data_IF_275838634937
#
_entry.id   IF_275838634937
#
_cell.length_a   1.000
_cell.length_b   1.000
_cell.length_c   1.000
_cell.angle_alpha   90.00
_cell.angle_beta   90.00
_cell.angle_gamma   90.00
#
_symmetry.space_group_name_H-M   'P 1'
#
loop_
_entity.id
_entity.type
_entity.pdbx_description
1 polymer ?
#
# COMPACT_ATOMS: atom_id res chain seq x y z
N UNK A 1 -25.06 -8.91 5.86
CA UNK A 1 -23.52 -9.27 6.26
C UNK A 1 -23.16 -8.29 7.27
N UNK A 2 -22.67 -8.07 8.12
CA UNK A 2 -21.82 -7.17 8.79
C UNK A 2 -20.83 -6.77 7.76
N UNK A 3 -21.07 -5.31 7.81
CA UNK A 3 -19.90 -4.52 6.57
C UNK A 3 -18.87 -3.20 7.94
N UNK A 4 -17.71 -3.80 7.66
CA UNK A 4 -16.96 -2.96 8.48
C UNK A 4 -16.73 -1.81 7.66
N UNK A 5 -16.65 -0.33 8.21
CA UNK A 5 -16.34 0.81 7.87
C UNK A 5 -14.69 0.67 7.29
N UNK A 6 -14.05 -0.04 8.10
CA UNK A 6 -12.16 -0.02 7.75
C UNK A 6 -11.87 -1.49 7.07
N UNK A 7 -11.21 -1.76 6.41
CA UNK A 7 -11.22 -2.85 5.67
C UNK A 7 -9.91 -3.66 6.94
N UNK A 8 -10.25 -4.82 7.15
CA UNK A 8 -8.89 -5.77 8.47
C UNK A 8 -7.57 -5.40 7.38
N UNK A 9 -6.75 -5.55 8.79
CA UNK A 9 -4.93 -4.71 8.32
C UNK A 9 -4.62 -6.01 7.83
N UNK A 10 -5.15 -6.87 8.25
CA UNK A 10 -3.90 -8.82 7.58
C UNK A 10 -4.82 -8.62 5.98
N UNK A 11 -6.23 -8.88 5.87
CA UNK A 11 -6.44 -9.82 4.51
C UNK A 11 -7.32 -8.87 3.80
N UNK A 12 -7.32 -7.21 4.42
CA UNK A 12 -8.46 -6.15 3.98
C UNK A 12 -10.02 -6.48 3.70
N UNK A 13 -10.39 -7.17 4.23
CA UNK A 13 -11.50 -7.80 3.67
C UNK A 13 -12.67 -6.71 4.70
N UNK A 14 -13.73 -6.35 3.84
CA UNK A 14 -14.44 -5.52 4.52
C UNK A 14 -16.20 -5.94 5.09
N UNK A 15 -15.47 -7.63 4.87
CA UNK A 15 -16.88 -7.81 5.43
C UNK A 15 -15.74 -9.67 6.84
N UNK A 16 -16.87 -10.12 7.18
CA UNK A 16 -16.90 -11.40 8.14
C UNK A 16 -15.65 -13.03 7.57
N UNK A 17 -15.72 -12.84 5.81
CA UNK A 17 -14.34 -13.71 5.28
C UNK A 17 -13.35 -13.19 4.93
N UNK A 18 -12.31 -13.38 5.71
CA UNK A 18 -10.93 -13.86 5.81
C UNK A 18 -10.29 -14.81 5.34
N UNK A 19 -8.99 -14.21 4.88
CA UNK A 19 -8.22 -14.82 4.11
C UNK A 19 -7.73 -16.05 4.82
N UNK A 20 -7.05 -17.35 4.70
CA UNK A 20 -7.71 -18.48 6.04
C UNK A 20 -6.32 -18.11 6.59
N UNK A 21 -5.19 -17.27 6.56
CA UNK A 21 -3.96 -17.07 7.24
C UNK A 21 -3.90 -15.87 8.09
N UNK A 22 -5.23 -15.27 8.34
CA UNK A 22 -5.21 -13.90 8.56
C UNK A 22 -5.56 -13.73 10.25
N UNK A 23 -4.21 -13.73 10.89
CA UNK A 23 -4.13 -13.06 12.44
C UNK A 23 -4.63 -12.45 12.75
N UNK A 24 -5.74 -11.84 11.92
CA UNK A 24 -6.79 -10.50 13.12
C UNK A 24 -7.83 -11.07 12.92
N UNK A 25 -8.26 -12.42 12.54
CA UNK A 25 -9.58 -13.41 11.90
C UNK A 25 -10.07 -13.10 13.50
N UNK A 26 -11.25 -13.22 13.95
CA UNK A 26 -11.97 -13.63 15.15
C UNK A 26 -12.14 -12.47 16.50
N UNK A 27 -10.56 -11.75 15.94
CA UNK A 27 -10.62 -10.36 17.08
C UNK A 27 -11.10 -9.22 17.08
N UNK A 28 -11.89 -8.74 17.67
CA UNK A 28 -12.61 -7.90 18.52
C UNK A 28 -11.90 -6.31 17.76
N UNK A 29 -12.46 -5.13 16.98
CA UNK A 29 -11.68 -4.57 16.35
C UNK A 29 -10.62 -3.22 17.53
N UNK A 30 -11.66 -2.91 18.59
CA UNK A 30 -10.58 -2.54 19.60
C UNK A 30 -9.80 -2.92 20.42
N UNK A 31 -10.15 -4.35 20.39
CA UNK A 31 -8.37 -5.08 20.66
C UNK A 31 -7.30 -4.89 19.78
N UNK A 32 -7.59 -4.98 18.91
CA UNK A 32 -6.98 -4.91 16.68
C UNK A 32 -6.02 -3.22 17.37
N UNK A 33 -6.98 -2.29 17.82
CA UNK A 33 -6.68 -0.87 17.47
C UNK A 33 -5.71 -0.54 18.77
N UNK A 34 -6.22 -1.15 19.63
CA UNK A 34 -4.79 -1.14 21.18
C UNK A 34 -3.97 -1.72 20.54
N UNK A 35 -3.66 -2.76 19.66
CA UNK A 35 -2.37 -3.38 19.71
C UNK A 35 -1.71 -2.27 18.81
N UNK A 36 -2.18 -1.90 18.18
CA UNK A 36 -1.75 -0.69 17.17
C UNK A 36 -0.85 0.10 17.80
N UNK A 37 -2.05 1.40 18.46
CA UNK A 37 -1.77 2.11 19.71
C UNK A 37 -0.69 2.06 20.60
N UNK A 38 -0.98 0.98 21.19
CA UNK A 38 0.05 0.37 21.94
C UNK A 38 2.14 0.61 21.49
N UNK A 39 1.81 0.07 20.13
CA UNK A 39 3.06 -0.12 19.08
C UNK A 39 3.58 0.91 18.95
N UNK A 40 2.45 2.16 18.62
CA UNK A 40 2.48 3.71 18.03
C UNK A 40 3.22 4.73 19.25
N UNK A 41 2.40 4.33 20.74
CA UNK A 41 2.81 4.95 21.38
C UNK A 41 4.25 4.88 21.40
N UNK A 42 4.99 3.80 21.60
CA UNK A 42 6.28 3.57 21.85
C UNK A 42 7.11 4.24 20.71
N UNK A 43 6.95 3.51 19.37
CA UNK A 43 7.46 3.75 18.35
C UNK A 43 7.61 5.86 18.08
N UNK A 44 7.00 6.36 18.87
CA UNK A 44 6.55 7.89 18.06
C UNK A 44 7.73 8.85 19.26
N UNK A 45 7.24 7.88 20.59
CA UNK A 45 8.43 8.53 21.38
C UNK A 45 10.00 8.35 21.24
N UNK A 46 10.79 7.17 20.94
CA UNK A 46 11.57 6.87 20.48
C UNK A 46 11.81 7.01 18.85
N UNK A 47 12.09 8.30 18.01
CA UNK A 47 12.12 8.54 17.20
C UNK A 47 13.44 8.24 16.12
N UNK A 48 14.56 8.10 17.01
CA UNK A 48 15.70 7.59 16.38
C UNK A 48 15.96 5.90 16.15
N UNK A 49 15.02 5.21 16.70
CA UNK A 49 14.82 3.67 16.82
C UNK A 49 14.44 3.18 17.67
N UNK A 50 14.37 2.43 18.27
CA UNK A 50 14.18 1.15 19.27
C UNK A 50 14.13 -0.33 18.69
N UNK A 51 15.21 -0.96 19.69
CA UNK A 51 15.05 -2.64 19.03
C UNK A 51 13.76 -3.71 19.65
N UNK A 52 13.65 -4.29 18.89
CA UNK A 52 12.39 -5.00 19.03
C UNK A 52 11.95 -5.80 20.31
N UNK A 53 13.47 -5.74 21.04
CA UNK A 53 13.11 -6.56 22.32
C UNK A 53 13.03 -5.46 23.42
N UNK A 54 13.24 -3.97 23.52
CA UNK A 54 12.87 -3.30 23.60
C UNK A 54 11.85 -2.59 23.66
N UNK A 55 11.20 -2.47 22.32
CA UNK A 55 10.11 -2.14 22.17
C UNK A 55 9.04 -3.52 23.30
N UNK A 56 9.11 -4.75 22.56
CA UNK A 56 8.11 -5.84 23.64
C UNK A 56 7.99 -5.37 24.99
N UNK A 57 9.14 -4.88 25.59
CA UNK A 57 9.57 -4.75 27.68
C UNK A 57 8.74 -2.80 27.37
N UNK A 58 8.88 -2.32 26.88
CA UNK A 58 7.90 -0.86 26.73
C UNK A 58 6.85 -0.98 26.57
N UNK A 59 6.11 -1.77 25.43
CA UNK A 59 4.69 -1.88 25.18
C UNK A 59 3.37 -1.78 26.74
N UNK A 60 2.39 -1.46 27.04
CA UNK A 60 2.00 -1.62 27.75
C UNK A 60 0.98 -2.63 27.95
N UNK A 61 1.33 -3.79 29.06
CA UNK A 61 0.92 -4.51 29.23
C UNK A 61 1.75 -5.93 28.37
N UNK A 62 0.53 -7.47 28.42
CA UNK A 62 1.12 -8.29 27.85
C UNK A 62 1.72 -7.83 26.48
N UNK A 63 2.84 -8.69 25.92
CA UNK A 63 3.33 -8.64 24.28
C UNK A 63 2.28 -9.56 24.04
N UNK A 64 1.98 -9.69 22.93
CA UNK A 64 1.37 -11.19 22.44
C UNK A 64 1.29 -11.60 20.85
N UNK A 65 0.45 -12.29 20.67
CA UNK A 65 0.21 -12.44 19.20
C UNK A 65 0.20 -11.24 17.67
N UNK A 66 -1.18 -10.68 18.62
CA UNK A 66 -1.72 -9.53 18.12
C UNK A 66 -0.65 -8.46 17.86
N UNK A 67 0.10 -7.75 19.07
CA UNK A 67 1.26 -6.68 18.68
C UNK A 67 2.40 -7.43 17.90
N UNK A 68 2.67 -8.98 17.74
CA UNK A 68 3.36 -9.02 16.33
C UNK A 68 3.22 -9.07 15.14
N UNK A 69 1.69 -9.37 15.15
CA UNK A 69 0.77 -9.43 13.66
C UNK A 69 0.61 -7.73 13.39
N UNK A 70 0.39 -7.11 14.04
CA UNK A 70 0.79 -5.67 14.15
C UNK A 70 2.08 -4.76 13.78
N UNK A 71 3.00 -4.94 14.39
CA UNK A 71 4.35 -4.85 13.84
C UNK A 71 4.00 -5.12 12.46
N UNK A 72 4.38 -6.54 12.12
CA UNK A 72 4.25 -7.02 10.87
C UNK A 72 3.80 -6.56 9.63
N UNK A 73 2.68 -6.38 10.51
CA UNK A 73 1.84 -4.95 8.88
C UNK A 73 2.49 -3.94 9.34
N UNK A 74 2.75 -3.38 9.71
CA UNK A 74 3.40 -1.88 10.09
C UNK A 74 4.85 -2.06 9.34
N UNK A 75 5.47 -2.96 9.17
CA UNK A 75 6.56 -3.18 8.72
C UNK A 75 6.03 -3.35 6.83
N UNK A 76 5.43 -4.15 6.77
CA UNK A 76 4.99 -4.68 5.42
C UNK A 76 4.40 -3.60 4.85
N UNK A 77 3.88 -2.63 5.68
CA UNK A 77 3.15 -1.67 4.72
C UNK A 77 4.32 -0.40 4.88
N UNK A 78 5.45 -0.81 4.93
CA UNK A 78 7.14 -0.10 5.41
C UNK A 78 6.30 1.61 6.43
N UNK A 79 5.34 1.75 7.41
CA UNK A 79 5.15 2.71 7.95
C UNK A 79 6.31 2.57 9.39
N UNK A 80 6.98 1.38 9.37
CA UNK A 80 7.91 1.12 10.28
C UNK A 80 9.08 0.08 9.45
N UNK A 81 10.53 0.99 9.04
CA UNK A 81 11.53 0.63 8.81
C UNK A 81 12.42 -0.19 10.13
N UNK A 82 13.18 -1.11 9.35
CA UNK A 82 13.77 -2.27 9.81
C UNK A 82 15.78 -1.75 10.06
N UNK A 83 16.34 -1.06 10.60
CA UNK A 83 17.60 0.01 10.39
C UNK A 83 18.76 -1.58 10.96
N UNK A 84 19.26 -2.38 10.63
CA UNK A 84 20.21 -3.09 11.49
C UNK A 84 18.78 -4.23 12.74
N UNK A 85 18.82 -3.80 13.92
CA UNK A 85 18.28 -4.34 15.27
C UNK A 85 16.95 -3.07 15.36
N UNK A 86 17.13 -2.27 14.70
CA UNK A 86 16.52 -1.12 15.39
C UNK A 86 15.18 -0.84 14.76
N UNK A 87 14.19 -1.06 15.41
CA UNK A 87 12.94 -0.40 14.54
C UNK A 87 12.87 0.94 14.51
N UNK A 88 12.00 1.76 13.26
CA UNK A 88 11.81 2.96 13.76
C UNK A 88 10.95 3.44 12.69
N UNK A 89 9.39 4.19 13.57
CA UNK A 89 8.74 4.58 12.57
C UNK A 89 8.87 5.65 11.40
N UNK A 90 8.49 5.74 10.34
CA UNK A 90 8.61 6.47 9.13
C UNK A 90 7.92 7.46 9.64
N UNK A 91 8.16 9.43 9.43
CA UNK A 91 7.70 10.46 9.31
C UNK A 91 6.66 10.19 7.89
N UNK A 92 5.44 10.65 7.96
CA UNK A 92 4.97 11.08 6.79
C UNK A 92 5.60 11.31 5.40
N UNK A 93 6.87 12.34 5.45
CA UNK A 93 7.75 12.64 4.64
C UNK A 93 8.61 11.86 4.24
N UNK A 94 9.49 10.97 5.02
CA UNK A 94 10.18 9.76 4.67
C UNK A 94 9.32 8.79 4.27
N UNK A 95 7.93 8.34 4.80
CA UNK A 95 7.05 7.26 3.97
C UNK A 95 7.13 7.52 2.72
N UNK A 96 6.55 8.92 2.56
CA UNK A 96 6.25 9.47 1.15
C UNK A 96 7.34 9.00 0.17
N UNK A 97 8.20 9.66 0.61
CA UNK A 97 9.51 9.31 -0.13
C UNK A 97 9.97 7.64 -0.81
N UNK A 98 9.88 6.80 0.51
CA UNK A 98 10.25 5.36 0.47
C UNK A 98 9.53 4.75 -0.38
N UNK A 99 8.17 5.07 -0.22
CA UNK A 99 7.46 4.29 -0.97
C UNK A 99 6.82 4.92 -2.07
N UNK A 100 7.25 5.78 -2.80
CA UNK A 100 6.42 6.51 -3.76
C UNK A 100 7.36 5.67 -5.41
N UNK A 101 8.18 5.29 -5.37
CA UNK A 101 8.32 4.09 -6.49
C UNK A 101 8.20 2.50 -5.59
N UNK A 102 6.93 1.99 -6.51
CA UNK A 102 6.86 0.63 -5.89
C UNK A 102 7.91 -0.40 -5.98
N UNK A 103 8.06 -1.32 -4.74
CA UNK A 103 9.02 -1.95 -5.05
C UNK A 103 9.05 -3.55 -4.81
N UNK A 104 7.68 -3.71 -4.25
CA UNK A 104 6.78 -4.97 -4.65
C UNK A 104 5.93 -5.35 -5.69
N UNK A 105 5.82 -6.85 -6.01
CA UNK A 105 5.28 -7.22 -6.80
C UNK A 105 3.65 -7.14 -6.31
N UNK A 106 2.50 -7.58 -7.55
CA UNK A 106 2.57 -7.04 -8.89
C UNK A 106 3.33 -5.65 -8.95
N UNK A 107 3.38 -4.72 -8.14
CA UNK A 107 3.71 -3.16 -8.59
C UNK A 107 4.59 -2.91 -9.08
N UNK A 108 6.05 -3.28 -8.65
CA UNK A 108 7.43 -3.31 -9.24
C UNK A 108 7.20 -3.54 -10.60
N UNK A 109 6.68 -4.54 -11.08
CA UNK A 109 6.49 -4.90 -12.54
C UNK A 109 5.94 -3.44 -13.57
N UNK A 110 4.58 -3.48 -12.89
CA UNK A 110 3.87 -2.50 -13.46
C UNK A 110 4.67 -1.07 -13.56
N UNK A 111 5.47 -0.44 -12.16
CA UNK A 111 6.24 0.48 -12.54
C UNK A 111 7.19 0.54 -13.35
N UNK A 112 7.90 -0.19 -12.96
CA UNK A 112 9.49 -0.49 -13.94
C UNK A 112 9.51 -0.55 -15.57
N UNK A 113 8.20 -1.52 -16.17
CA UNK A 113 8.32 -1.49 -17.30
C UNK A 113 6.86 -1.06 -18.14
N UNK A 114 6.11 -0.20 -16.99
CA UNK A 114 4.77 0.55 -17.50
C UNK A 114 4.22 -0.29 -18.16
N UNK A 115 2.87 0.19 -18.90
CA UNK A 115 1.64 -0.27 -19.48
C UNK A 115 2.00 -0.96 -21.11
N UNK A 116 1.51 -1.60 -21.17
CA UNK A 116 1.08 -2.27 -23.13
C UNK A 116 0.13 -2.54 -23.50
N UNK A 117 0.23 -2.83 -24.43
CA UNK A 117 -1.55 -2.83 -25.54
C UNK A 117 -2.14 -4.28 -25.03
N UNK A 118 -3.31 -4.18 -24.34
CA UNK A 118 -4.20 -5.31 -23.79
C UNK A 118 -4.28 -4.94 -22.37
N UNK A 119 -3.13 -3.89 -21.60
CA UNK A 119 -3.58 -3.60 -20.18
C UNK A 119 -3.60 -2.32 -19.58
N UNK A 120 -3.10 -1.28 -20.62
CA UNK A 120 -3.55 -0.07 -20.15
C UNK A 120 -4.88 0.44 -18.77
N UNK A 121 -5.62 0.32 -18.49
CA UNK A 121 -6.88 0.35 -17.91
C UNK A 121 -6.29 -0.40 -16.39
N UNK A 122 -6.25 -1.62 -16.58
CA UNK A 122 -5.52 -2.15 -15.78
C UNK A 122 -4.49 -1.61 -14.87
N UNK A 123 -3.31 -1.20 -15.90
CA UNK A 123 -2.01 -0.55 -15.41
C UNK A 123 -2.29 0.49 -14.80
N UNK A 124 -2.75 1.42 -15.31
CA UNK A 124 -3.07 2.64 -14.60
C UNK A 124 -4.14 2.90 -13.30
N UNK A 125 -4.91 1.91 -13.59
CA UNK A 125 -5.97 1.87 -12.56
C UNK A 125 -5.58 1.50 -10.98
N UNK A 126 -3.99 0.45 -10.97
CA UNK A 126 -3.59 -0.20 -10.33
C UNK A 126 -2.25 0.53 -9.68
N UNK A 127 -2.22 1.84 -10.30
CA UNK A 127 -0.60 2.56 -10.23
C UNK A 127 -1.58 3.91 -9.09
N UNK A 128 -2.69 4.22 -9.68
CA UNK A 128 -3.95 5.48 -8.66
C UNK A 128 -3.88 4.55 -7.32
N UNK A 129 -4.75 3.72 -7.54
CA UNK A 129 -5.16 2.67 -6.40
C UNK A 129 -4.17 2.15 -5.23
N UNK A 130 -2.74 2.08 -6.06
CA UNK A 130 -1.65 2.33 -5.00
C UNK A 130 -1.04 3.33 -4.40
N UNK A 131 -1.24 4.58 -4.75
CA UNK A 131 -0.65 5.76 -4.92
C UNK A 131 -2.06 6.61 -3.41
N UNK A 132 -3.31 6.00 -3.77
CA UNK A 132 -4.26 6.61 -2.86
C UNK A 132 -3.96 5.67 -1.29
N UNK A 133 -3.32 4.26 -1.67
CA UNK A 133 -3.29 3.43 -0.55
C UNK A 133 -2.01 3.76 0.09
N UNK A 134 -1.12 4.61 -0.47
CA UNK A 134 0.00 5.03 0.52
C UNK A 134 -0.11 6.54 1.12
N UNK A 135 -1.27 7.13 0.68
CA UNK A 135 -1.98 7.98 0.93
C UNK A 135 -1.70 9.29 0.36
N UNK A 136 -1.11 9.42 -0.64
CA UNK A 136 -0.77 10.74 -1.70
C UNK A 136 -1.92 11.24 -1.43
N UNK A 137 -1.99 12.20 -1.61
CA UNK A 137 -3.32 13.45 -1.94
C UNK A 137 -3.65 13.20 -3.78
N UNK A 138 -4.89 13.75 -3.96
CA UNK A 138 -5.26 13.31 -5.20
C UNK A 138 -4.40 14.44 -6.14
N UNK A 139 -3.49 15.02 -6.35
CA UNK A 139 -3.03 16.03 -7.05
C UNK A 139 -1.53 15.33 -7.30
N UNK A 140 -0.79 14.81 -6.12
CA UNK A 140 0.24 13.97 -5.76
C UNK A 140 0.01 12.76 -6.55
N UNK A 141 -1.19 12.02 -6.68
CA UNK A 141 -1.42 11.13 -7.32
C UNK A 141 -1.50 11.05 -8.73
N UNK A 142 -2.04 12.01 -9.40
CA UNK A 142 -2.14 12.45 -10.80
C UNK A 142 -0.51 12.92 -11.17
N UNK A 143 0.00 13.43 -10.12
CA UNK A 143 1.18 14.03 -10.72
C UNK A 143 2.02 12.80 -10.38
N UNK A 144 2.51 11.44 -9.95
CA UNK A 144 3.06 10.49 -10.31
C UNK A 144 3.08 9.84 -10.97
N UNK A 145 1.55 9.60 -11.36
CA UNK A 145 0.81 8.46 -12.59
C UNK A 145 0.81 9.23 -13.95
N UNK A 146 1.15 10.15 -13.85
CA UNK A 146 1.72 11.36 -15.41
C UNK A 146 3.02 11.35 -15.67
N UNK A 147 3.85 10.83 -14.14
CA UNK A 147 5.22 11.06 -14.33
C UNK A 147 5.64 9.74 -15.01
N UNK A 148 4.98 8.58 -14.30
CA UNK A 148 5.12 7.06 -14.93
C UNK A 148 4.52 7.07 -16.10
N UNK A 149 3.45 7.25 -16.80
CA UNK A 149 3.49 7.10 -17.85
C UNK A 149 4.26 7.49 -18.92
N UNK A 150 4.76 8.71 -18.56
CA UNK A 150 5.77 9.00 -19.55
C UNK A 150 7.00 8.14 -19.18
N UNK A 151 8.18 7.72 -18.08
CA UNK A 151 8.86 7.71 -17.77
C UNK A 151 9.27 6.12 -18.20
N UNK A 152 7.61 5.77 -17.93
CA UNK A 152 8.35 3.95 -18.25
C UNK A 152 7.85 3.84 -20.15
N UNK A 153 8.09 4.78 -20.69
CA UNK A 153 6.99 4.72 -22.06
C UNK A 153 6.41 4.35 -22.80
N UNK A 154 5.03 4.01 -21.04
CA UNK A 154 3.84 3.63 -21.55
C UNK A 154 3.18 4.76 -22.41
N UNK A 155 3.18 5.67 -22.57
CA UNK A 155 2.14 7.03 -22.79
C UNK A 155 2.96 6.36 -24.61
N UNK A 156 4.09 6.48 -24.85
CA UNK A 156 4.92 6.16 -25.95
C UNK A 156 4.37 5.43 -26.99
N UNK A 157 4.13 4.32 -26.16
CA UNK A 157 3.45 2.51 -26.89
C UNK A 157 2.21 2.95 -27.04
N UNK A 158 1.48 4.12 -27.34
CA UNK A 158 -0.01 4.46 -27.76
C UNK A 158 -0.76 3.38 -27.07
N UNK A 159 -2.57 3.33 -27.48
CA UNK A 159 -3.35 2.46 -27.36
C UNK A 159 -4.19 3.61 -26.00
N UNK A 160 -4.30 4.33 -26.29
CA UNK A 160 -4.80 5.33 -25.21
C UNK A 160 -6.04 6.26 -26.11
N UNK A 161 -7.21 6.36 -25.83
CA UNK A 161 -8.11 7.21 -26.23
C UNK A 161 -8.05 8.41 -25.97
N UNK A 162 -7.35 9.11 -24.81
CA UNK A 162 -7.47 9.87 -24.44
C UNK A 162 -5.99 11.21 -25.09
N UNK A 163 -5.99 12.25 -25.24
CA UNK A 163 -5.73 13.27 -25.77
C UNK A 163 -4.15 13.40 -25.28
N UNK A 164 -3.86 13.24 -24.03
CA UNK A 164 -2.75 13.52 -23.12
C UNK A 164 -2.79 12.71 -22.06
N UNK A 165 -1.64 12.48 -21.42
CA UNK A 165 -1.39 11.88 -19.61
C UNK A 165 -2.29 12.14 -18.78
N UNK A 166 -2.34 13.20 -18.84
CA UNK A 166 -2.99 14.15 -17.71
C UNK A 166 -4.74 14.20 -17.42
N UNK A 167 -5.11 13.87 -19.64
CA UNK A 167 -6.70 13.54 -19.42
C UNK A 167 -6.90 12.42 -19.02
N UNK A 168 -5.84 11.48 -18.96
CA UNK A 168 -6.30 10.33 -19.03
C UNK A 168 -6.43 9.86 -17.98
N UNK A 169 -5.41 9.93 -16.72
CA UNK A 169 -5.26 10.09 -15.46
C UNK A 169 -6.77 10.77 -14.84
N UNK A 170 -7.07 12.41 -15.23
CA UNK A 170 -7.93 13.15 -14.69
C UNK A 170 -9.27 11.87 -14.90
N UNK A 171 -9.29 11.26 -16.16
CA UNK A 171 -10.57 10.35 -16.20
C UNK A 171 -11.02 9.26 -14.81
N UNK A 172 -9.42 8.76 -14.60
CA UNK A 172 -9.88 8.14 -13.37
C UNK A 172 -9.71 8.17 -12.10
N UNK A 173 -10.05 9.81 -12.46
CA UNK A 173 -9.88 10.22 -10.49
C UNK A 173 -10.96 9.32 -9.65
N UNK A 174 -12.58 8.98 -10.24
CA UNK A 174 -13.26 7.93 -9.39
C UNK A 174 -12.52 6.76 -8.60
N UNK A 175 -11.64 6.23 -9.77
CA UNK A 175 -11.05 5.54 -8.74
C UNK A 175 -10.52 5.58 -7.82
N UNK A 176 -9.18 6.90 -7.28
CA UNK A 176 -8.70 7.13 -6.32
C UNK A 176 -9.86 7.31 -5.18
N UNK A 177 -11.45 8.33 -5.40
CA UNK A 177 -11.91 8.95 -4.73
C UNK A 177 -12.66 6.90 -3.91
N UNK A 178 -13.15 6.42 -4.97
CA UNK A 178 -13.63 4.97 -4.18
C UNK A 178 -12.90 4.23 -3.48
N UNK A 179 -11.92 3.69 -3.18
CA UNK A 179 -10.72 3.52 -2.74
C UNK A 179 -10.17 1.99 -2.76
N UNK A 180 -10.27 1.79 -4.54
CA UNK A 180 -10.24 0.65 -5.10
C UNK A 180 -8.80 -0.20 -4.27
N UNK A 181 -9.44 -1.71 -4.39
CA UNK A 181 -7.95 -2.34 -4.36
C UNK A 181 -6.75 -2.60 -5.17
N UNK A 182 -5.62 -1.82 -5.58
CA UNK A 182 -5.12 -2.12 -6.78
C UNK A 182 -4.53 -3.43 -6.97
N UNK A 183 -4.27 -4.62 -6.36
CA UNK A 183 -3.66 -6.13 -6.07
C UNK A 183 -4.31 -6.95 -6.97
N UNK A 184 -5.52 -6.57 -7.40
CA UNK A 184 -5.86 -7.51 -8.74
C UNK A 184 -6.06 -7.51 -10.18
N UNK A 185 -6.04 -5.85 -10.15
CA UNK A 185 -5.74 -5.26 -11.31
C UNK A 185 -4.12 -5.11 -11.54
N UNK A 186 -3.56 -5.10 -11.09
CA UNK A 186 -1.97 -5.08 -10.86
C UNK A 186 -1.40 -6.11 -11.44
N UNK A 187 -2.47 -7.80 -10.73
CA UNK A 187 -1.47 -8.69 -11.05
C UNK A 187 -1.77 -8.98 -12.49
N UNK A 188 -3.37 -8.90 -13.15
CA UNK A 188 -4.10 -8.83 -14.46
C UNK A 188 -3.05 -8.09 -15.63
N UNK A 189 -2.64 -6.64 -15.39
CA UNK A 189 -1.51 -6.15 -16.38
C UNK A 189 -0.51 -6.41 -15.59
N UNK A 190 0.21 -7.34 -14.82
CA UNK A 190 1.21 -7.69 -14.85
C UNK A 190 1.61 -8.85 -15.76
N UNK A 191 0.72 -9.56 -15.63
CA UNK A 191 0.31 -11.07 -16.74
C UNK A 191 0.26 -10.80 -17.60
N UNK A 192 -0.35 -9.46 -18.41
CA UNK A 192 -0.23 -8.94 -19.75
C UNK A 192 1.54 -8.48 -20.21
N UNK A 193 1.84 -7.92 -19.02
CA UNK A 193 3.32 -7.25 -19.13
C UNK A 193 4.58 -8.16 -19.41
N UNK A 194 4.22 -9.60 -18.81
CA UNK A 194 5.38 -10.24 -19.03
C UNK A 194 5.01 -11.52 -20.29
N UNK A 195 3.89 -11.26 -21.07
CA UNK A 195 3.64 -12.32 -22.10
C UNK A 195 3.92 -11.03 -23.53
N UNK A 196 4.23 -10.31 -23.51
CA UNK A 196 4.74 -9.30 -24.48
C UNK A 196 6.13 -9.09 -24.33
N UNK A 197 7.25 -10.13 -23.38
CA UNK A 197 8.46 -10.02 -23.44
C UNK A 197 8.59 -11.28 -24.19
#
# INVERSE_FOLDING_TARGET
MPTFRYPCPGCRTTNSLHDADCEFEGVSWPTVEKAYADLLAVLTAERDGITESALREAVAGEWGGLHKAALGALEREQRVVREGDDLRLLTAAEFKELVSEPTREPMRTVYERGSVPGCHDNAVFAMVAWYEMVGLSWPETKENVVEWLRTSGAWDRGGFEESSPEELVESKRHVYESGYGWKEKGRAAKRVIERHR
#
